data_IF_439569338017
#
_entry.id   IF_439569338017
#
_cell.length_a   1.000
_cell.length_b   1.000
_cell.length_c   1.000
_cell.angle_alpha   90.00
_cell.angle_beta   90.00
_cell.angle_gamma   90.00
#
_symmetry.space_group_name_H-M   'P 1'
#
loop_
_entity.id
_entity.type
_entity.pdbx_description
1 polymer ?
#
# COMPACT_ATOMS: atom_id res chain seq x y z
N UNK A 1 -12.85 -4.93 30.00
CA UNK A 1 -11.99 -6.33 29.44
C UNK A 1 -11.21 -4.98 28.29
N UNK A 2 -10.32 -5.72 28.26
CA UNK A 2 -9.13 -5.38 27.04
C UNK A 2 -9.02 -5.89 25.89
N UNK A 3 -9.91 -5.93 24.85
CA UNK A 3 -10.27 -6.58 23.61
C UNK A 3 -8.74 -6.39 23.03
N UNK A 4 -8.11 -7.74 22.38
CA UNK A 4 -7.23 -7.77 22.26
C UNK A 4 -6.94 -7.68 20.65
N UNK A 5 -5.68 -6.87 19.79
CA UNK A 5 -5.83 -6.29 19.01
C UNK A 5 -6.60 -7.13 17.75
N UNK A 6 -5.58 -8.36 18.03
CA UNK A 6 -6.04 -9.37 16.79
C UNK A 6 -8.13 -9.68 16.71
N UNK A 7 -8.97 -9.73 17.79
CA UNK A 7 -10.49 -9.64 17.86
C UNK A 7 -10.91 -8.57 16.92
N UNK A 8 -10.26 -7.24 17.10
CA UNK A 8 -10.84 -6.15 16.19
C UNK A 8 -10.08 -6.40 15.07
N UNK A 9 -9.04 -6.87 14.86
CA UNK A 9 -8.74 -7.06 12.93
C UNK A 9 -10.06 -8.14 12.65
N UNK A 10 -10.04 -9.36 13.23
CA UNK A 10 -10.98 -10.12 13.08
C UNK A 10 -12.41 -9.59 13.00
N UNK A 11 -12.58 -8.63 13.57
CA UNK A 11 -13.87 -8.26 13.99
C UNK A 11 -14.75 -7.59 12.14
N UNK A 12 -12.87 -6.68 11.62
CA UNK A 12 -13.42 -5.61 10.69
C UNK A 12 -13.60 -6.51 9.46
N UNK A 13 -12.57 -7.91 9.33
CA UNK A 13 -12.31 -8.60 8.40
C UNK A 13 -13.18 -9.70 7.93
N UNK A 14 -13.87 -10.24 9.24
CA UNK A 14 -15.29 -10.91 8.95
C UNK A 14 -16.45 -10.30 8.18
N UNK A 15 -17.00 -9.22 9.15
CA UNK A 15 -17.62 -8.00 8.47
C UNK A 15 -17.65 -7.36 6.92
N UNK A 16 -16.63 -7.30 6.47
CA UNK A 16 -16.13 -6.46 5.63
C UNK A 16 -15.50 -5.36 5.88
N UNK A 17 -14.72 -4.65 5.28
CA UNK A 17 -14.31 -3.08 5.59
C UNK A 17 -15.33 -1.97 4.79
N UNK A 18 -16.13 -1.26 5.18
CA UNK A 18 -17.01 -0.59 4.37
C UNK A 18 -16.72 0.99 4.29
N UNK A 19 -16.03 1.40 5.31
CA UNK A 19 -15.33 3.28 5.34
C UNK A 19 -14.19 3.37 5.44
N UNK A 20 -13.81 4.40 4.97
CA UNK A 20 -12.38 4.99 5.66
C UNK A 20 -12.30 4.97 6.98
N UNK A 21 -13.11 5.00 7.96
CA UNK A 21 -12.42 4.89 9.38
C UNK A 21 -12.19 3.57 9.46
N UNK A 22 -12.64 2.48 9.14
CA UNK A 22 -12.78 1.25 9.34
C UNK A 22 -11.57 0.36 8.64
N UNK A 23 -11.22 1.05 7.53
CA UNK A 23 -9.78 0.87 6.74
C UNK A 23 -8.36 1.39 7.59
N UNK A 24 -9.01 2.76 7.67
CA UNK A 24 -7.63 2.93 8.51
C UNK A 24 -7.09 2.65 10.00
N UNK A 25 -8.86 2.71 10.43
CA UNK A 25 -8.66 1.37 11.83
C UNK A 25 -8.03 0.13 11.69
N UNK A 26 -8.48 -0.98 10.66
CA UNK A 26 -7.53 -1.95 10.88
C UNK A 26 -6.83 -2.26 10.23
N UNK A 27 -6.08 -1.14 9.34
CA UNK A 27 -4.19 -0.75 8.68
C UNK A 27 -3.62 -0.50 10.09
N UNK A 28 -3.91 0.22 11.33
CA UNK A 28 -3.74 0.91 12.29
C UNK A 28 -2.97 -0.21 13.46
N UNK A 29 -4.62 -0.94 13.64
CA UNK A 29 -4.23 -2.52 14.29
C UNK A 29 -3.32 -3.48 13.72
N UNK A 30 -3.39 -3.91 12.13
CA UNK A 30 -2.28 -4.69 11.79
C UNK A 30 -0.81 -4.35 12.03
N UNK A 31 -0.72 -2.82 11.82
CA UNK A 31 0.79 -2.39 12.05
C UNK A 31 0.99 -2.11 13.44
N UNK A 32 0.68 -2.06 14.49
CA UNK A 32 0.43 -2.33 16.03
C UNK A 32 0.89 -3.68 16.18
N UNK A 33 0.20 -4.81 15.63
CA UNK A 33 0.47 -5.90 16.06
C UNK A 33 1.93 -6.14 15.66
N UNK A 34 1.84 -5.64 14.11
CA UNK A 34 3.69 -6.10 13.52
C UNK A 34 4.70 -5.86 14.24
N UNK A 35 4.52 -4.69 14.74
CA UNK A 35 5.12 -3.66 15.48
C UNK A 35 5.64 -4.35 17.25
N UNK A 36 4.23 -4.64 17.91
CA UNK A 36 4.62 -4.85 19.44
C UNK A 36 5.49 -6.40 19.33
N UNK A 37 5.42 -7.19 17.56
CA UNK A 37 5.27 -8.49 18.17
C UNK A 37 7.05 -8.68 17.07
N UNK A 38 7.03 -7.61 16.96
CA UNK A 38 8.58 -7.46 15.60
C UNK A 38 8.70 -8.27 14.43
N UNK A 39 7.18 -8.20 14.05
CA UNK A 39 7.37 -9.49 13.01
C UNK A 39 8.32 -8.85 11.42
N UNK A 40 9.12 -9.39 11.58
CA UNK A 40 9.51 -9.19 10.17
C UNK A 40 8.57 -9.53 8.82
N UNK A 41 9.46 -9.05 7.87
CA UNK A 41 7.82 -9.41 6.45
C UNK A 41 7.20 -7.99 6.75
N UNK A 42 6.06 -8.19 5.44
CA UNK A 42 4.92 -7.98 5.73
C UNK A 42 4.92 -6.13 5.20
N UNK A 43 6.28 -6.08 4.04
CA UNK A 43 6.50 -4.82 3.56
C UNK A 43 5.18 -3.72 2.84
N UNK A 44 4.44 -4.34 2.13
CA UNK A 44 2.84 -3.67 1.67
C UNK A 44 2.25 -3.35 2.83
N UNK A 45 1.89 -4.63 3.90
CA UNK A 45 0.98 -3.66 5.18
C UNK A 45 0.92 -2.75 5.83
N UNK A 46 2.92 -3.07 5.82
CA UNK A 46 3.44 -1.24 6.62
C UNK A 46 3.55 -0.19 5.96
N UNK A 47 3.62 -0.71 4.53
CA UNK A 47 3.53 0.66 3.83
C UNK A 47 1.91 1.42 3.54
N UNK A 48 1.04 0.46 3.18
CA UNK A 48 -0.61 0.94 3.57
C UNK A 48 -1.03 1.47 5.14
N UNK A 49 -0.70 0.61 6.16
CA UNK A 49 -0.50 1.41 7.81
C UNK A 49 -0.02 2.71 7.51
N UNK A 50 0.82 3.09 7.09
CA UNK A 50 1.77 4.15 7.16
C UNK A 50 1.35 5.04 6.59
N UNK A 51 0.60 4.83 5.04
CA UNK A 51 0.48 5.48 3.82
C UNK A 51 -0.87 5.74 4.31
N UNK A 52 -1.81 5.53 5.31
CA UNK A 52 -3.15 6.22 5.68
C UNK A 52 -2.82 6.83 6.81
N UNK A 53 -2.08 7.17 7.83
CA UNK A 53 -1.68 8.22 9.02
C UNK A 53 -0.88 9.06 8.59
N UNK A 54 -0.24 9.50 7.57
CA UNK A 54 0.69 10.34 7.28
C UNK A 54 0.56 10.99 6.48
N UNK A 55 0.26 12.70 6.12
CA UNK A 55 0.05 13.65 5.30
C UNK A 55 1.12 13.65 3.73
N UNK A 56 2.42 13.29 4.61
CA UNK A 56 3.57 12.85 3.26
C UNK A 56 4.05 11.65 4.35
N UNK A 57 4.38 10.76 3.10
CA UNK A 57 5.47 9.05 3.64
C UNK A 57 6.61 9.82 2.96
N UNK A 58 7.81 9.91 4.53
CA UNK A 58 8.95 10.53 4.17
C UNK A 58 10.34 9.58 4.69
N UNK A 59 9.19 8.70 5.66
CA UNK A 59 10.01 7.40 6.16
C UNK A 59 11.67 6.43 5.54
N UNK A 60 12.07 6.20 6.37
CA UNK A 60 13.05 5.49 5.86
C UNK A 60 13.01 4.28 5.03
N UNK A 61 11.07 3.50 5.29
CA UNK A 61 11.10 2.20 4.62
C UNK A 61 11.00 2.90 3.06
N UNK A 62 9.94 4.32 2.67
CA UNK A 62 9.86 4.54 1.62
C UNK A 62 10.97 5.26 1.02
N UNK A 63 11.84 6.08 1.59
CA UNK A 63 12.90 6.54 0.87
C UNK A 63 13.97 5.36 0.49
N UNK A 64 13.79 4.10 1.10
CA UNK A 64 14.75 2.97 0.50
C UNK A 64 14.01 2.40 -0.96
N UNK A 65 12.86 2.59 -0.88
CA UNK A 65 11.50 2.15 -2.24
C UNK A 65 11.88 3.24 -3.29
N UNK A 66 11.56 4.85 -2.47
CA UNK A 66 11.97 5.74 -4.28
C UNK A 66 13.25 5.49 -4.54
N UNK A 67 14.51 5.12 -3.75
CA UNK A 67 15.66 5.30 -4.29
C UNK A 67 15.62 3.79 -5.16
N UNK A 68 15.50 2.89 -4.58
CA UNK A 68 15.20 1.89 -5.70
C UNK A 68 14.59 2.02 -7.05
N UNK A 69 13.84 3.03 -6.82
CA UNK A 69 12.55 3.16 -8.27
C UNK A 69 13.31 4.14 -9.08
N UNK A 70 14.27 5.40 -8.28
CA UNK A 70 14.71 6.50 -9.19
C UNK A 70 16.00 5.93 -9.72
N UNK A 71 17.01 4.62 -9.38
CA UNK A 71 18.06 3.79 -9.52
C UNK A 71 17.16 3.45 -10.71
N UNK A 72 16.19 2.88 -11.04
CA UNK A 72 15.96 2.14 -11.96
C UNK A 72 15.08 2.81 -13.24
N UNK A 73 14.92 4.10 -12.98
CA UNK A 73 14.31 5.05 -13.79
C UNK A 73 15.91 5.83 -14.43
N UNK A 74 17.42 5.99 -13.88
CA UNK A 74 17.96 6.73 -14.37
C UNK A 74 18.96 5.16 -15.12
N UNK A 75 18.82 4.09 -14.87
CA UNK A 75 19.43 2.91 -15.64
C UNK A 75 18.14 2.98 -17.07
N UNK A 76 17.11 3.03 -17.09
CA UNK A 76 16.01 3.15 -18.08
C UNK A 76 16.27 4.09 -18.75
N UNK A 77 16.75 5.33 -18.63
CA UNK A 77 17.47 6.33 -19.20
C UNK A 77 18.28 6.19 -19.99
N UNK A 78 19.37 5.87 -19.17
CA UNK A 78 20.93 5.38 -20.13
C UNK A 78 21.03 4.13 -21.19
N UNK A 79 20.12 3.40 -20.71
CA UNK A 79 20.18 2.40 -21.78
C UNK A 79 18.90 2.78 -22.86
N UNK A 80 17.83 3.19 -22.64
CA UNK A 80 16.77 3.97 -23.56
C UNK A 80 16.06 2.51 -23.27
N UNK A 81 15.52 1.55 -22.10
CA UNK A 81 15.01 0.74 -22.04
C UNK A 81 14.59 0.15 -20.55
N UNK A 82 13.35 -0.19 -20.42
CA UNK A 82 12.82 -0.52 -19.10
C UNK A 82 13.05 -1.66 -18.78
N UNK A 83 14.07 -2.38 -18.03
CA UNK A 83 14.36 -3.16 -17.99
C UNK A 83 13.91 -3.99 -16.56
N UNK A 84 12.72 -3.72 -16.13
CA UNK A 84 12.52 -4.24 -14.79
C UNK A 84 12.55 -5.80 -14.42
N UNK A 85 12.45 -6.53 -15.37
CA UNK A 85 13.33 -7.95 -14.83
C UNK A 85 14.09 -8.15 -13.94
N UNK A 86 15.19 -7.21 -14.38
CA UNK A 86 16.38 -6.93 -13.48
C UNK A 86 16.68 -6.87 -12.21
N UNK A 87 15.19 -5.91 -11.96
CA UNK A 87 15.18 -5.10 -10.33
C UNK A 87 14.19 -6.16 -9.65
N UNK A 88 14.02 -7.26 -9.68
CA UNK A 88 13.05 -8.46 -8.97
C UNK A 88 12.69 -7.84 -7.84
N UNK A 89 13.48 -7.24 -6.85
CA UNK A 89 12.58 -6.61 -5.75
C UNK A 89 11.58 -5.64 -6.10
N UNK A 90 12.09 -4.89 -6.93
CA UNK A 90 11.38 -3.31 -6.86
C UNK A 90 9.96 -3.85 -8.26
N UNK A 91 10.03 -5.12 -8.38
CA UNK A 91 8.82 -5.13 -9.54
C UNK A 91 8.11 -5.89 -8.62
N UNK A 92 8.27 -7.04 -7.70
CA UNK A 92 7.37 -7.30 -6.40
C UNK A 92 6.63 -5.90 -5.34
N UNK A 93 7.95 -5.05 -5.23
CA UNK A 93 6.77 -3.80 -4.56
C UNK A 93 5.52 -2.80 -5.76
N UNK A 94 6.18 -2.49 -7.22
CA UNK A 94 5.27 -2.30 -8.21
C UNK A 94 4.18 -3.16 -8.37
N UNK A 95 3.95 -4.00 -7.95
CA UNK A 95 3.14 -5.30 -7.98
C UNK A 95 2.47 -5.56 -6.53
N UNK A 96 2.32 -4.06 -6.33
CA UNK A 96 1.37 -3.66 -5.17
C UNK A 96 0.20 -4.88 -4.72
N UNK A 97 -0.29 -4.43 -5.51
CA UNK A 97 -1.68 -4.83 -5.07
C UNK A 97 -1.59 -6.86 -5.08
N UNK A 98 -0.90 -7.19 -5.93
CA UNK A 98 -0.78 -8.46 -5.59
C UNK A 98 -0.25 -8.83 -4.42
N UNK A 99 0.91 -8.16 -4.12
CA UNK A 99 2.04 -8.94 -2.81
C UNK A 99 1.10 -8.50 -1.96
N UNK A 100 -0.07 -7.12 -1.65
CA UNK A 100 -0.47 -6.68 -0.35
C UNK A 100 -1.42 -7.88 0.19
N UNK A 101 -2.38 -8.03 -1.23
CA UNK A 101 -2.92 -9.29 -1.12
C UNK A 101 -2.64 -10.75 -0.50
N UNK A 102 -1.52 -11.01 -0.96
CA UNK A 102 -0.55 -12.25 -0.40
C UNK A 102 -0.12 -12.13 0.79
N UNK A 103 0.61 -10.53 1.45
CA UNK A 103 0.98 -10.70 2.33
C UNK A 103 -0.37 -10.05 4.08
N UNK A 104 -1.65 -9.86 3.07
CA UNK A 104 -3.35 -9.97 4.23
C UNK A 104 -3.04 -11.05 4.34
N UNK A 105 -3.44 -11.84 3.36
CA UNK A 105 -4.02 -13.58 3.60
C UNK A 105 -2.89 -14.17 4.51
N UNK A 106 -1.70 -14.29 4.25
CA UNK A 106 -0.38 -14.46 4.72
C UNK A 106 -0.63 -14.19 6.81
N UNK A 107 -0.39 -12.74 6.56
CA UNK A 107 -0.56 -12.27 8.22
C UNK A 107 -2.00 -12.88 9.23
N UNK A 108 -3.18 -12.55 7.97
CA UNK A 108 -4.59 -12.96 8.79
C UNK A 108 -4.56 -14.77 9.06
N UNK A 109 -3.78 -15.58 8.11
CA UNK A 109 -3.73 -16.75 8.33
C UNK A 109 -2.51 -16.97 9.95
N UNK A 110 -1.37 -16.48 10.11
CA UNK A 110 -0.57 -16.75 10.62
C UNK A 110 -1.09 -16.26 12.31
N UNK A 111 -1.96 -15.23 11.98
CA UNK A 111 -3.03 -14.86 13.23
C UNK A 111 -3.58 -15.59 13.61
N UNK A 112 -4.49 -16.58 13.39
CA UNK A 112 -5.52 -17.92 13.05
C UNK A 112 -6.70 -17.26 12.50
N UNK A 113 -7.11 -16.11 12.25
CA UNK A 113 -8.04 -15.35 11.51
C UNK A 113 -8.76 -15.98 10.10
N UNK A 114 -9.78 -16.27 10.32
CA UNK A 114 -10.16 -16.86 9.06
C UNK A 114 -11.13 -15.69 8.20
N UNK A 115 -10.28 -15.57 7.47
CA UNK A 115 -10.87 -14.13 6.17
C UNK A 115 -11.29 -14.62 5.40
N UNK A 116 -12.58 -14.03 5.16
CA UNK A 116 -13.01 -13.82 3.99
C UNK A 116 -12.38 -13.10 2.80
N UNK A 117 -11.25 -12.50 3.54
CA UNK A 117 -10.43 -11.79 2.42
C UNK A 117 -9.65 -12.65 1.14
N UNK A 118 -9.78 -12.45 0.01
CA UNK A 118 -9.25 -13.87 -0.76
C UNK A 118 -8.95 -13.53 -2.24
N UNK A 119 -8.04 -13.81 -2.92
CA UNK A 119 -7.42 -13.44 -3.98
C UNK A 119 -8.79 -13.18 -5.32
N UNK A 120 -8.99 -12.19 -5.65
CA UNK A 120 -9.87 -11.04 -6.48
C UNK A 120 -11.21 -11.59 -6.01
N UNK A 121 -11.08 -11.95 -4.76
CA UNK A 121 -12.98 -11.40 -4.59
C UNK A 121 -13.22 -10.14 -4.57
N UNK A 122 -14.88 -9.64 -4.29
CA UNK A 122 -15.20 -8.81 -3.80
C UNK A 122 -14.85 -7.77 -2.52
N UNK A 123 -14.50 -8.54 -1.41
CA UNK A 123 -14.50 -7.89 -0.22
C UNK A 123 -12.61 -7.00 -0.49
N UNK A 124 -11.80 -7.74 -0.67
CA UNK A 124 -10.96 -7.37 -0.98
C UNK A 124 -10.97 -6.14 -2.65
N UNK A 125 -11.51 -6.33 -3.52
CA UNK A 125 -11.43 -5.18 -4.09
C UNK A 125 -12.06 -4.08 -3.82
N UNK A 126 -13.23 -4.38 -2.76
CA UNK A 126 -13.51 -3.40 -1.87
C UNK A 126 -12.81 -2.71 -0.95
N UNK A 127 -11.93 -3.13 -0.40
CA UNK A 127 -10.82 -2.73 0.48
C UNK A 127 -9.99 -1.85 -0.50
N UNK A 128 -9.41 -2.05 -1.31
CA UNK A 128 -9.07 -1.43 -2.41
C UNK A 128 -9.43 -0.15 -2.69
N UNK A 129 -10.18 -0.21 -2.84
CA UNK A 129 -11.17 1.28 -3.49
C UNK A 129 -11.22 1.98 -2.32
N UNK A 130 -11.39 1.58 -0.77
CA UNK A 130 -11.55 2.46 0.07
C UNK A 130 -10.06 2.92 0.48
N UNK A 131 -8.93 1.88 0.14
CA UNK A 131 -7.95 2.56 0.71
C UNK A 131 -7.38 3.60 -0.21
N UNK A 132 -7.45 3.35 -1.53
CA UNK A 132 -7.62 4.55 -2.87
C UNK A 132 -8.18 5.83 -2.69
N UNK A 133 -9.15 5.81 -1.74
CA UNK A 133 -9.96 6.95 -1.10
C UNK A 133 -8.99 7.95 -0.21
N UNK A 134 -8.75 6.69 0.77
CA UNK A 134 -7.87 7.38 2.13
C UNK A 134 -6.40 7.98 1.76
N UNK A 135 -5.88 7.19 0.53
CA UNK A 135 -4.42 7.83 0.15
C UNK A 135 -4.46 9.02 -1.25
N UNK A 136 -6.03 9.42 -1.47
CA UNK A 136 -5.75 10.08 -3.20
C UNK A 136 -5.29 10.99 -2.52
N UNK A 137 -4.71 12.10 -1.79
CA UNK A 137 -4.62 13.26 -1.90
C UNK A 137 -3.40 12.87 -0.86
N UNK A 138 -2.62 11.79 -0.33
CA UNK A 138 -1.66 11.44 0.43
C UNK A 138 -0.67 11.39 -0.51
N UNK A 139 0.68 12.18 -1.00
CA UNK A 139 1.86 11.70 -1.72
C UNK A 139 2.99 11.03 -0.78
N UNK A 140 3.41 10.06 -1.71
CA UNK A 140 5.01 9.68 -1.25
C UNK A 140 6.19 11.06 -1.54
N UNK A 141 6.49 11.66 -0.67
CA UNK A 141 7.04 12.67 -1.33
C UNK A 141 8.26 12.27 -0.43
N UNK A 142 9.57 13.15 -1.45
CA UNK A 142 11.27 12.55 -1.37
C UNK A 142 11.84 13.36 -0.23
N UNK A 143 12.36 13.26 0.97
CA UNK A 143 12.79 14.44 1.87
C UNK A 143 13.83 15.36 1.13
N UNK A 144 13.62 16.81 1.73
CA UNK A 144 13.92 17.58 1.10
C UNK A 144 16.14 17.50 1.10
N UNK A 145 16.26 18.02 -0.04
CA UNK A 145 17.49 17.59 -0.59
C UNK A 145 18.55 15.40 -0.71
N UNK A 146 17.05 15.85 -0.85
CA UNK A 146 17.49 13.82 -1.37
C UNK A 146 18.28 13.71 -2.63
N UNK A 147 18.88 12.77 -2.74
CA UNK A 147 19.88 12.65 -3.89
C UNK A 147 19.10 12.19 -4.81
N UNK A 148 17.88 11.87 -4.95
CA UNK A 148 17.15 11.64 -6.29
C UNK A 148 16.66 12.04 -7.23
N UNK A 149 17.06 12.72 -8.40
CA UNK A 149 17.43 13.36 -9.64
C UNK A 149 16.20 13.00 -10.58
N UNK A 150 15.83 11.87 -10.39
CA UNK A 150 14.51 11.24 -11.67
C UNK A 150 12.96 11.65 -10.86
N UNK A 151 12.88 11.49 -9.31
CA UNK A 151 12.03 11.53 -8.52
C UNK A 151 11.51 12.56 -7.49
N UNK A 152 10.54 13.50 -7.61
CA UNK A 152 10.20 14.29 -6.76
C UNK A 152 8.96 13.76 -5.81
N UNK A 153 8.01 12.52 -6.55
CA UNK A 153 6.91 12.87 -5.53
C UNK A 153 6.17 11.57 -6.48
N UNK A 154 5.82 10.75 -5.34
CA UNK A 154 4.62 9.20 -6.39
C UNK A 154 3.64 9.74 -5.66
N UNK A 155 2.47 9.81 -6.42
CA UNK A 155 0.99 10.15 -5.74
C UNK A 155 0.26 8.94 -6.34
N UNK A 156 -0.57 8.41 -5.78
CA UNK A 156 -1.95 7.58 -6.01
C UNK A 156 -3.09 8.33 -6.86
N UNK A 157 -2.99 8.32 -7.86
CA UNK A 157 -4.78 8.24 -8.64
C UNK A 157 -5.21 7.58 -8.75
N UNK A 158 -7.18 8.03 -8.59
CA UNK A 158 -7.77 6.92 -9.13
C UNK A 158 -7.56 7.13 -10.58
N UNK A 159 -7.83 6.19 -11.77
CA UNK A 159 -8.59 6.56 -13.02
C UNK A 159 -9.91 7.21 -12.70
N UNK A 160 -9.92 8.52 -13.13
CA UNK A 160 -11.21 9.50 -13.60
C UNK A 160 -11.44 8.51 -14.51
N UNK A 161 -12.40 7.82 -14.90
CA UNK A 161 -13.24 7.11 -16.46
C UNK A 161 -12.79 8.43 -17.51
N UNK A 162 -12.25 8.24 -18.12
CA UNK A 162 -11.96 9.07 -19.53
C UNK A 162 -13.34 8.94 -20.28
N UNK A 163 -14.86 9.33 -19.46
CA UNK A 163 -15.97 9.59 -20.04
C UNK A 163 -16.92 10.56 -19.29
N UNK A 164 -16.52 11.91 -19.57
CA UNK A 164 -17.21 12.95 -19.45
C UNK A 164 -16.45 13.91 -19.77
N UNK A 165 -17.18 14.36 -20.98
CA UNK A 165 -16.56 15.97 -21.96
C UNK A 165 -16.34 15.33 -23.09
N UNK A 166 -16.38 14.52 -24.13
CA UNK A 166 -16.71 14.92 -25.77
C UNK A 166 -18.71 14.95 -26.18
N UNK A 167 -19.25 16.03 -25.14
CA UNK A 167 -20.52 16.37 -25.70
C UNK A 167 -20.72 18.14 -25.04
N UNK A 168 -20.24 18.46 -26.23
CA UNK A 168 -21.08 19.63 -26.87
C UNK A 168 -21.59 20.88 -26.29
N UNK A 169 -21.02 22.46 -26.88
CA UNK A 169 -22.13 22.61 -28.27
C UNK A 169 -21.31 22.48 -29.08
#
# INVERSE_FOLDING_TARGET
MKESVIEKISMLVTKGVESEAECIYMLAQIRKHIEQHRIEGYWNLRMCANWTLYSQLDNKTVQGFLRELNDFLVDAETHGEYHIAQYPLLKKKLSFVTSLQEELSDFLNAVGIKSKIHPGNSTFRNLLQIFGQVIEDTPLVCKPNSPLSHISEVTFSRRKTIFENEQSP
#
